data_IF_069232144346
#
_entry.id   IF_069232144346
#
_cell.length_a   1.000
_cell.length_b   1.000
_cell.length_c   1.000
_cell.angle_alpha   90.00
_cell.angle_beta   90.00
_cell.angle_gamma   90.00
#
_symmetry.space_group_name_H-M   'P 1'
#
loop_
_entity.id
_entity.type
_entity.pdbx_description
1 polymer ?
#
# COMPACT_ATOMS: atom_id res chain seq x y z
N UNK A 1 6.23 -4.74 4.23
CA UNK A 1 6.57 -4.33 2.95
C UNK A 1 7.13 -2.83 3.29
N UNK A 2 8.36 -2.49 2.53
CA UNK A 2 9.76 -1.16 2.93
C UNK A 2 9.00 -0.33 1.75
N UNK A 3 9.11 1.07 1.99
CA UNK A 3 9.42 2.32 1.07
C UNK A 3 8.37 2.49 0.63
N UNK A 4 7.05 2.42 1.42
CA UNK A 4 5.53 2.43 1.30
C UNK A 4 5.25 3.77 1.24
N UNK A 5 6.16 4.74 1.58
CA UNK A 5 5.90 5.68 1.39
C UNK A 5 6.11 7.06 0.24
N UNK A 6 7.18 6.51 -0.42
CA UNK A 6 7.82 6.75 -1.91
C UNK A 6 8.37 8.02 -1.89
N UNK A 7 9.05 8.62 -0.52
CA UNK A 7 9.28 9.86 -0.18
C UNK A 7 8.06 11.25 -0.22
N UNK A 8 7.08 10.51 -0.10
CA UNK A 8 5.70 11.18 0.12
C UNK A 8 5.18 11.70 -0.97
N UNK A 9 5.07 10.65 -2.01
CA UNK A 9 4.55 10.57 -3.39
C UNK A 9 3.32 10.18 -3.51
N UNK A 10 3.10 8.74 -2.48
CA UNK A 10 2.17 8.15 -2.09
C UNK A 10 0.73 8.98 -1.33
N UNK A 11 1.10 10.39 -0.93
CA UNK A 11 -0.04 11.28 -0.96
C UNK A 11 -0.19 12.17 -1.96
N UNK A 12 0.63 12.58 -3.35
CA UNK A 12 0.72 13.25 -4.15
C UNK A 12 -0.58 12.80 -5.16
N UNK A 13 -1.66 13.86 -6.50
CA UNK A 13 -1.88 12.99 -7.11
C UNK A 13 -0.69 12.77 -8.35
N UNK A 14 -1.59 11.58 -8.50
CA UNK A 14 -0.57 10.70 -9.73
C UNK A 14 0.10 11.53 -10.98
N UNK A 15 -0.41 13.16 -11.35
CA UNK A 15 0.22 13.73 -11.89
C UNK A 15 1.33 14.33 -11.57
N UNK A 16 1.40 14.76 -10.57
CA UNK A 16 2.56 15.52 -9.65
C UNK A 16 3.94 14.30 -9.87
N UNK A 17 3.56 12.70 -9.72
CA UNK A 17 4.35 12.17 -9.50
C UNK A 17 4.82 11.54 -10.78
N UNK A 18 6.36 11.70 -10.73
CA UNK A 18 7.66 11.61 -12.19
C UNK A 18 6.84 10.19 -12.95
N UNK A 19 6.70 10.25 -13.94
CA UNK A 19 5.96 9.59 -15.00
C UNK A 19 6.81 8.06 -15.15
N UNK A 20 8.24 8.14 -14.39
CA UNK A 20 8.78 6.74 -14.11
C UNK A 20 8.58 5.87 -12.79
N UNK A 21 7.74 6.30 -12.10
CA UNK A 21 7.44 6.06 -10.68
C UNK A 21 5.97 5.95 -10.77
N UNK A 22 5.51 6.31 -11.51
CA UNK A 22 3.62 5.80 -12.10
C UNK A 22 2.96 4.83 -11.88
N UNK A 23 4.35 3.75 -12.24
CA UNK A 23 3.55 2.14 -12.17
C UNK A 23 3.39 1.51 -11.03
N UNK A 24 4.40 1.79 -9.92
CA UNK A 24 5.18 1.44 -8.64
C UNK A 24 4.14 2.37 -7.52
N UNK A 25 3.64 3.45 -7.90
CA UNK A 25 2.84 4.16 -7.26
C UNK A 25 1.07 3.40 -7.53
N UNK A 26 0.98 3.42 -8.54
CA UNK A 26 -0.40 2.68 -9.02
C UNK A 26 -0.64 0.97 -8.13
N UNK A 27 1.10 0.38 -8.53
CA UNK A 27 0.96 -0.91 -8.03
C UNK A 27 0.63 -0.79 -6.61
N UNK A 28 1.23 0.47 -5.50
CA UNK A 28 0.79 0.70 -4.15
C UNK A 28 -0.13 0.99 -4.18
N UNK A 29 -0.99 1.60 -4.19
CA UNK A 29 -2.28 1.75 -4.32
C UNK A 29 -3.07 0.79 -4.58
N UNK A 30 -3.26 -0.13 -5.27
CA UNK A 30 -3.67 -1.33 -5.51
C UNK A 30 -3.63 -1.84 -4.16
N UNK A 31 -2.06 -1.79 -3.74
CA UNK A 31 -2.42 -2.72 -2.53
C UNK A 31 -2.47 -2.34 -1.39
N UNK A 32 -3.09 -0.60 -1.17
CA UNK A 32 -3.84 -0.30 -0.06
C UNK A 32 -5.27 -0.68 -0.68
N UNK A 33 -5.35 -0.28 -1.50
CA UNK A 33 -7.14 -0.85 -1.61
C UNK A 33 -7.29 -2.01 -1.37
N UNK A 34 -6.36 -3.09 -1.72
CA UNK A 34 -6.95 -4.26 -1.29
C UNK A 34 -6.39 -5.37 0.35
N UNK A 35 -5.90 -4.25 0.88
CA UNK A 35 -5.34 -4.57 2.54
C UNK A 35 -5.21 -3.43 3.62
N UNK A 36 -5.89 -2.58 3.33
CA UNK A 36 -6.13 -1.44 4.92
C UNK A 36 -7.90 -2.05 4.81
N UNK A 37 -8.86 -2.33 4.26
CA UNK A 37 -10.32 -2.45 4.21
C UNK A 37 -10.43 -3.57 4.54
N UNK A 38 -9.09 -4.55 4.16
CA UNK A 38 -9.95 -6.50 4.37
C UNK A 38 -10.38 -7.13 5.71
N UNK A 39 -11.25 -6.95 5.79
CA UNK A 39 -11.40 -7.80 7.99
C UNK A 39 -10.43 -8.77 8.23
N UNK A 40 -9.83 -9.39 6.82
CA UNK A 40 -9.23 -10.47 7.25
C UNK A 40 -7.98 -10.35 7.54
N UNK A 41 -7.25 -8.69 7.53
CA UNK A 41 -6.06 -8.52 7.60
C UNK A 41 -6.24 -7.14 8.69
N UNK A 42 -5.22 -7.46 9.58
CA UNK A 42 -4.75 -6.41 10.61
C UNK A 42 -3.51 -5.82 9.80
N UNK A 43 -3.70 -4.49 8.91
CA UNK A 43 -3.23 -3.79 8.19
C UNK A 43 -2.42 -2.73 9.42
N UNK A 44 -0.92 -2.16 9.24
CA UNK A 44 -0.84 -1.47 10.13
C UNK A 44 0.62 -0.40 9.62
N UNK A 45 0.02 1.22 9.29
CA UNK A 45 1.37 1.65 8.94
C UNK A 45 2.57 2.24 9.68
N UNK A 46 3.87 1.90 9.92
CA UNK A 46 4.72 2.23 10.54
C UNK A 46 5.84 3.64 10.17
N UNK A 47 6.05 4.73 10.60
CA UNK A 47 6.21 5.73 9.55
C UNK A 47 8.14 5.63 10.91
N UNK A 48 8.80 4.62 9.71
CA UNK A 48 10.17 4.48 10.26
C UNK A 48 10.44 4.35 9.11
N UNK A 49 11.84 4.94 8.77
CA UNK A 49 12.52 5.28 7.42
C UNK A 49 11.43 5.91 6.33
N UNK A 50 11.55 5.48 5.36
CA UNK A 50 10.50 5.55 3.78
C UNK A 50 9.43 4.69 4.47
N UNK A 51 8.82 4.45 5.41
CA UNK A 51 7.60 4.04 5.98
C UNK A 51 7.42 2.33 5.87
N UNK A 52 7.17 1.39 6.68
CA UNK A 52 6.94 -0.02 6.97
C UNK A 52 5.01 -0.27 6.73
N UNK A 53 4.81 -0.84 5.34
CA UNK A 53 3.45 -1.31 6.06
C UNK A 53 3.37 -3.30 6.86
N UNK A 54 2.75 -3.03 7.68
CA UNK A 54 3.02 -4.39 8.20
C UNK A 54 1.45 -5.25 8.12
N UNK A 55 1.61 -6.36 7.50
CA UNK A 55 0.13 -7.11 7.49
C UNK A 55 -0.17 -8.16 8.29
N UNK A 56 -1.02 -8.25 9.18
CA UNK A 56 -1.32 -9.80 9.92
C UNK A 56 -2.59 -10.36 9.59
N UNK A 57 -2.49 -11.76 9.07
CA UNK A 57 -2.91 -12.58 8.58
C UNK A 57 -4.08 -13.00 10.42
N UNK A 58 -5.48 -12.38 10.11
CA UNK A 58 -6.13 -12.92 11.43
C UNK A 58 -6.69 -14.51 11.27
N UNK A 59 -6.76 -14.84 9.66
CA UNK A 59 -7.33 -16.22 9.31
C UNK A 59 -6.02 -16.98 8.39
N UNK A 60 -6.02 -18.08 8.26
CA UNK A 60 -5.07 -18.69 7.79
C UNK A 60 -5.12 -18.47 6.20
N UNK A 61 -6.04 -18.89 5.52
CA UNK A 61 -6.26 -17.65 3.62
C UNK A 61 -6.92 -16.59 3.47
N UNK A 62 -6.58 -16.15 3.28
CA UNK A 62 -6.68 -14.04 3.35
C UNK A 62 -6.95 -14.97 1.71
N UNK A 63 -8.63 -14.00 1.69
CA UNK A 63 -8.82 -13.51 0.31
C UNK A 63 -8.92 -12.04 -0.14
N UNK A 64 -7.90 -11.68 -0.82
CA UNK A 64 -8.09 -10.12 -1.79
C UNK A 64 -8.58 -9.70 -2.77
N UNK A 65 -9.32 -8.74 -2.13
CA UNK A 65 -10.01 -8.41 -3.72
C UNK A 65 -9.37 -7.49 -4.80
N UNK A 66 -9.33 -7.97 -5.72
CA UNK A 66 -8.88 -6.94 -6.98
C UNK A 66 -9.88 -5.84 -6.84
N UNK A 67 -9.18 -4.50 -6.51
CA UNK A 67 -9.81 -3.59 -6.83
C UNK A 67 -9.53 -3.10 -8.40
N UNK A 68 -10.61 -3.02 -8.78
CA UNK A 68 -10.70 -2.63 -10.48
C UNK A 68 -10.12 -1.28 -10.98
#
# INVERSE_FOLDING_TARGET
LDDIFQGGDVAKDIMEVRRGQRTIYRGLQKLFDATLDNPELTATLVPLGDGILMLRKNVADVQLSESE
#
